data_IF_568943924301
#
_entry.id   IF_568943924301
#
_cell.length_a   1.000
_cell.length_b   1.000
_cell.length_c   1.000
_cell.angle_alpha   90.00
_cell.angle_beta   90.00
_cell.angle_gamma   90.00
#
_symmetry.space_group_name_H-M   'P 1'
#
loop_
_entity.id
_entity.type
_entity.pdbx_description
1 polymer ?
#
# COMPACT_ATOMS: atom_id res chain seq x y z
N UNK A 1 -5.05 8.74 30.57
CA UNK A 1 -5.97 8.06 29.93
C UNK A 1 -4.82 8.12 28.27
N UNK A 2 -4.02 8.74 28.34
CA UNK A 2 -3.04 8.91 27.03
C UNK A 2 -2.58 7.49 27.22
N UNK A 3 -1.69 7.40 28.34
CA UNK A 3 -1.16 6.32 28.56
C UNK A 3 -1.20 5.10 28.90
N UNK A 4 -2.40 4.38 28.92
CA UNK A 4 -2.75 3.23 28.60
C UNK A 4 -3.33 3.52 26.88
N UNK A 5 -4.07 4.34 26.23
CA UNK A 5 -4.23 4.00 24.34
C UNK A 5 -2.77 3.62 23.75
N UNK A 6 -1.33 4.68 24.40
CA UNK A 6 0.08 4.13 23.52
C UNK A 6 0.03 2.92 23.81
N UNK A 7 0.02 2.17 25.18
CA UNK A 7 -0.11 0.89 24.99
C UNK A 7 -0.32 -0.22 24.38
N UNK A 8 -1.64 0.32 23.66
CA UNK A 8 -2.01 -0.56 22.39
C UNK A 8 -1.33 -0.26 20.90
N UNK A 9 -0.49 0.58 20.66
CA UNK A 9 0.12 0.78 19.48
C UNK A 9 1.85 0.08 19.38
N UNK A 10 1.79 -0.56 18.67
CA UNK A 10 2.90 -0.52 17.36
C UNK A 10 3.44 0.03 16.83
N UNK A 11 3.94 1.24 16.23
CA UNK A 11 4.59 1.66 14.88
C UNK A 11 5.54 0.48 14.26
N UNK A 12 5.35 0.46 13.05
CA UNK A 12 6.37 -0.31 12.60
C UNK A 12 6.28 0.41 11.37
N UNK A 13 7.91 1.11 11.45
CA UNK A 13 8.03 1.64 10.34
C UNK A 13 9.56 0.57 9.56
N UNK A 14 8.62 0.70 7.99
CA UNK A 14 9.65 0.05 6.79
C UNK A 14 10.62 1.00 6.45
N UNK A 15 11.76 0.17 6.11
CA UNK A 15 13.23 1.19 5.60
C UNK A 15 13.83 0.37 4.90
N UNK A 16 15.00 0.74 3.54
CA UNK A 16 15.60 0.32 3.06
C UNK A 16 16.16 1.19 1.97
N UNK A 17 17.69 1.14 2.56
CA UNK A 17 18.57 2.56 2.18
C UNK A 17 17.99 3.93 2.09
N UNK A 18 17.97 4.59 3.09
CA UNK A 18 16.93 5.90 3.59
C UNK A 18 18.25 6.33 4.47
N UNK A 19 19.55 6.28 4.60
CA UNK A 19 20.36 6.90 5.82
C UNK A 19 19.91 8.11 5.62
N UNK A 20 20.28 8.85 4.51
CA UNK A 20 19.93 10.62 4.71
C UNK A 20 18.72 10.86 5.35
N UNK A 21 17.36 10.34 5.19
CA UNK A 21 16.05 10.59 5.77
C UNK A 21 15.72 9.84 7.26
N UNK A 22 16.20 8.35 7.35
CA UNK A 22 15.45 7.78 8.33
C UNK A 22 15.63 8.45 9.96
N UNK A 23 16.55 8.97 10.57
CA UNK A 23 16.72 9.71 11.59
C UNK A 23 15.63 11.00 11.52
N UNK A 24 15.80 11.96 10.80
CA UNK A 24 14.62 12.85 10.65
C UNK A 24 12.99 12.25 10.58
N UNK A 25 12.50 11.08 9.72
CA UNK A 25 11.34 10.81 10.10
C UNK A 25 11.38 9.58 11.62
N UNK A 26 12.62 9.65 12.08
CA UNK A 26 12.19 8.57 13.49
C UNK A 26 12.25 9.79 14.53
N UNK A 27 12.66 10.96 14.30
CA UNK A 27 12.23 11.75 15.43
C UNK A 27 10.76 12.53 15.16
N UNK A 28 10.17 12.19 14.18
CA UNK A 28 8.89 12.73 14.33
C UNK A 28 7.71 11.81 14.84
N UNK A 29 8.10 10.53 14.56
CA UNK A 29 7.62 9.44 15.10
C UNK A 29 7.74 9.56 17.17
N UNK A 30 9.13 9.68 17.38
CA UNK A 30 9.54 9.86 18.68
C UNK A 30 8.47 11.23 19.35
N UNK A 31 8.13 11.90 18.58
CA UNK A 31 8.26 13.36 19.50
C UNK A 31 6.03 13.13 19.13
N UNK A 32 5.41 12.21 19.04
CA UNK A 32 4.16 11.95 19.75
C UNK A 32 3.53 11.96 20.74
N UNK A 33 2.44 12.85 20.92
CA UNK A 33 2.00 13.36 21.87
C UNK A 33 1.34 12.58 22.73
N UNK A 34 0.91 11.37 22.61
CA UNK A 34 0.63 10.14 23.28
C UNK A 34 2.27 9.24 23.45
N UNK A 35 2.12 8.89 24.71
CA UNK A 35 3.14 7.86 25.11
C UNK A 35 2.87 6.44 25.23
N UNK A 36 4.07 5.36 25.94
CA UNK A 36 3.80 3.87 25.92
C UNK A 36 4.01 3.33 24.49
N UNK A 37 3.90 3.69 23.44
CA UNK A 37 3.85 3.08 22.34
C UNK A 37 5.15 2.47 21.77
N UNK A 38 5.54 1.36 21.48
CA UNK A 38 6.92 0.85 20.72
C UNK A 38 7.14 1.18 19.66
N UNK A 39 8.49 1.42 18.93
CA UNK A 39 8.51 1.63 17.44
C UNK A 39 9.70 0.38 16.80
N UNK A 40 8.99 -0.39 16.23
CA UNK A 40 9.68 -1.25 15.64
C UNK A 40 10.16 -0.85 14.23
N UNK A 41 11.52 -0.60 14.32
CA UNK A 41 11.88 -0.21 12.91
C UNK A 41 12.63 -1.26 12.07
N UNK A 42 12.23 -1.64 11.46
CA UNK A 42 12.54 -2.92 10.29
C UNK A 42 13.35 -2.59 8.90
N UNK A 43 14.42 -3.02 9.32
CA UNK A 43 15.65 -2.36 8.13
C UNK A 43 15.56 -3.72 7.23
N UNK A 44 15.14 -3.91 5.71
CA UNK A 44 15.16 -4.48 4.74
C UNK A 44 16.73 -4.90 4.07
N UNK A 45 18.11 -5.13 5.11
CA UNK A 45 18.94 -5.55 4.54
C UNK A 45 19.86 -4.31 3.77
N UNK A 46 19.52 -3.26 4.31
CA UNK A 46 19.84 -2.24 3.68
C UNK A 46 21.49 -2.39 3.46
N UNK A 47 21.85 -1.58 3.13
CA UNK A 47 23.55 -1.34 2.26
C UNK A 47 24.37 -0.16 2.68
N UNK A 48 23.61 0.64 2.61
CA UNK A 48 23.82 2.67 2.56
C UNK A 48 24.24 3.08 4.22
N UNK A 49 24.29 2.60 5.18
CA UNK A 49 24.24 2.73 6.51
C UNK A 49 22.82 2.85 6.98
N UNK A 50 22.23 2.68 6.64
CA UNK A 50 20.82 2.91 7.50
C UNK A 50 20.51 2.26 8.51
N UNK A 51 21.23 1.12 8.43
CA UNK A 51 20.79 -0.16 9.75
C UNK A 51 21.72 0.59 10.96
N UNK A 52 23.19 0.80 10.60
CA UNK A 52 24.12 1.48 11.92
C UNK A 52 23.09 2.58 12.70
N UNK A 53 22.82 3.36 11.39
CA UNK A 53 22.28 4.95 12.33
C UNK A 53 21.11 4.30 12.95
N UNK A 54 19.98 3.22 12.61
CA UNK A 54 18.77 2.86 13.76
C UNK A 54 19.16 2.48 14.79
N UNK A 55 20.77 1.70 14.93
CA UNK A 55 21.13 1.60 16.28
C UNK A 55 21.56 2.12 17.21
N UNK A 56 22.10 3.49 16.55
CA UNK A 56 22.86 4.64 17.36
C UNK A 56 21.58 5.51 18.16
N UNK A 57 20.20 5.43 17.13
CA UNK A 57 19.26 5.92 17.51
C UNK A 57 18.31 5.26 18.74
N UNK A 58 18.31 3.62 18.55
CA UNK A 58 17.69 2.46 19.34
C UNK A 58 18.67 2.69 20.71
N UNK A 59 19.58 3.00 20.50
CA UNK A 59 20.73 3.39 21.86
C UNK A 59 20.52 4.27 22.85
N UNK A 60 19.77 5.41 21.98
CA UNK A 60 19.56 6.76 23.18
C UNK A 60 18.33 6.81 23.51
N UNK A 61 17.18 5.58 22.73
CA UNK A 61 15.59 5.88 22.13
C UNK A 61 15.24 4.32 22.62
N UNK A 62 14.91 3.86 24.26
CA UNK A 62 14.87 2.76 24.65
C UNK A 62 13.01 2.16 23.78
N UNK A 63 12.50 2.98 23.46
CA UNK A 63 11.62 2.83 23.00
C UNK A 63 11.30 1.88 21.21
N UNK A 64 12.49 2.49 20.95
CA UNK A 64 13.14 1.77 19.19
C UNK A 64 13.56 0.89 19.41
N UNK A 65 12.39 -0.60 18.93
CA UNK A 65 13.22 -2.16 18.49
C UNK A 65 13.53 -2.07 17.40
N UNK A 66 15.32 -2.06 17.34
CA UNK A 66 15.34 -2.50 15.83
C UNK A 66 15.24 -3.94 14.66
N UNK A 67 14.86 -4.28 14.27
CA UNK A 67 14.96 -5.64 13.29
C UNK A 67 15.50 -5.66 12.29
N UNK A 68 15.80 -6.78 11.65
CA UNK A 68 16.40 -6.89 10.75
C UNK A 68 15.75 -8.52 10.01
N UNK A 69 15.18 -8.52 8.78
CA UNK A 69 14.86 -10.12 8.41
C UNK A 69 16.47 -10.20 7.51
N UNK A 70 16.18 -12.07 7.29
CA UNK A 70 17.85 -12.65 7.60
C UNK A 70 18.51 -11.90 5.53
N UNK A 71 16.88 -12.09 5.20
CA UNK A 71 17.61 -11.38 3.61
C UNK A 71 16.24 -10.29 3.15
N UNK A 72 16.95 -9.78 2.10
CA UNK A 72 15.45 -8.55 1.56
C UNK A 72 14.90 -9.04 1.27
N UNK A 73 13.44 -8.86 1.84
CA UNK A 73 12.10 -9.83 1.94
C UNK A 73 11.05 -8.49 0.54
N UNK A 74 11.62 -7.21 0.29
CA UNK A 74 10.66 -6.30 -0.28
C UNK A 74 9.66 -5.90 1.07
N UNK A 75 9.03 -4.66 0.07
CA UNK A 75 8.40 -4.05 0.96
C UNK A 75 7.03 -4.60 1.63
N UNK A 76 6.72 -5.47 1.57
CA UNK A 76 5.41 -6.37 1.98
C UNK A 76 5.84 -7.86 2.80
N UNK A 77 6.79 -8.15 2.27
CA UNK A 77 7.88 -9.32 3.25
C UNK A 77 8.40 -8.24 4.75
N UNK A 78 8.70 -7.54 4.64
CA UNK A 78 9.70 -6.44 6.15
C UNK A 78 8.04 -5.64 6.48
N UNK A 79 6.84 -5.54 5.92
CA UNK A 79 5.97 -5.32 6.04
C UNK A 79 5.35 -6.65 7.33
N UNK A 80 5.21 -7.61 7.31
CA UNK A 80 4.89 -8.76 7.70
C UNK A 80 5.66 -8.83 8.88
N UNK A 81 7.17 -8.99 8.45
CA UNK A 81 8.25 -9.33 9.34
C UNK A 81 8.45 -8.19 10.43
N UNK A 82 7.98 -6.82 10.60
CA UNK A 82 7.94 -5.83 11.19
C UNK A 82 6.36 -6.15 12.38
N UNK A 83 5.26 -6.47 11.44
CA UNK A 83 4.07 -6.71 12.36
C UNK A 83 4.16 -7.83 13.27
N UNK A 84 5.11 -9.31 13.15
CA UNK A 84 5.32 -10.52 13.54
C UNK A 84 6.15 -9.92 14.41
N UNK A 85 6.62 -8.80 15.21
CA UNK A 85 7.84 -8.52 16.27
C UNK A 85 6.86 -7.65 17.29
N UNK A 86 5.28 -7.99 17.27
CA UNK A 86 4.94 -7.27 18.02
C UNK A 86 3.24 -8.13 18.14
N UNK A 87 2.45 -8.00 19.12
CA UNK A 87 1.06 -8.34 19.62
C UNK A 87 -0.01 -7.37 19.70
N UNK A 88 0.66 -6.13 19.92
CA UNK A 88 -0.22 -5.32 20.28
C UNK A 88 -1.46 -4.55 19.29
N UNK A 89 -2.71 -4.33 20.00
CA UNK A 89 -3.86 -4.46 19.17
C UNK A 89 -4.10 -3.47 18.01
N UNK A 90 -3.10 -2.48 17.69
CA UNK A 90 -3.00 -1.25 16.60
C UNK A 90 -2.00 -1.08 16.12
N UNK A 91 -1.57 -1.49 14.86
CA UNK A 91 -0.90 -1.48 14.14
C UNK A 91 -0.40 -0.15 13.55
N UNK A 92 0.44 0.70 13.80
CA UNK A 92 0.56 2.03 12.63
C UNK A 92 1.48 1.96 11.87
N UNK A 93 1.25 1.24 10.62
CA UNK A 93 2.20 0.39 9.67
C UNK A 93 2.21 2.55 8.76
N UNK A 94 4.09 2.88 9.26
CA UNK A 94 4.45 3.92 8.45
C UNK A 94 5.84 3.78 7.97
N UNK A 95 6.01 4.75 6.77
CA UNK A 95 6.89 4.61 5.55
C UNK A 95 7.99 5.35 6.04
N UNK A 96 9.33 5.25 5.91
CA UNK A 96 10.84 5.96 6.26
C UNK A 96 10.88 7.38 5.91
N UNK A 97 9.86 8.13 4.86
CA UNK A 97 9.94 9.31 4.06
C UNK A 97 9.43 9.91 4.16
N UNK A 98 8.06 9.81 5.23
CA UNK A 98 7.23 10.82 5.44
C UNK A 98 7.56 11.85 6.70
N UNK A 99 7.09 12.51 7.00
CA UNK A 99 7.45 13.65 8.43
C UNK A 99 5.85 13.17 9.01
N UNK A 100 5.79 12.82 10.61
CA UNK A 100 4.02 12.56 10.99
C UNK A 100 3.83 14.05 12.17
N UNK A 101 3.13 14.27 11.86
CA UNK A 101 2.81 15.61 12.85
C UNK A 101 2.29 15.10 14.24
N UNK A 102 2.89 15.73 15.50
CA UNK A 102 2.91 15.18 16.33
C UNK A 102 1.55 14.51 17.70
N UNK A 103 0.40 14.97 16.78
CA UNK A 103 -0.75 13.97 17.40
C UNK A 103 -1.54 12.93 15.79
N UNK A 104 -0.61 12.47 15.53
CA UNK A 104 -0.82 11.00 14.46
C UNK A 104 -1.41 10.25 14.95
N UNK A 105 -0.55 9.50 15.86
CA UNK A 105 -0.83 8.43 17.10
C UNK A 105 -2.06 8.38 17.66
N UNK A 106 -2.53 10.02 18.60
CA UNK A 106 -3.67 9.81 18.77
C UNK A 106 -4.64 10.46 18.37
N UNK A 107 -4.69 10.85 17.21
CA UNK A 107 -5.95 10.96 16.27
C UNK A 107 -6.40 9.69 15.46
N UNK A 108 -5.68 8.60 15.23
CA UNK A 108 -5.53 7.30 14.84
C UNK A 108 -6.56 6.88 15.96
N UNK A 109 -5.62 6.53 16.82
CA UNK A 109 -5.64 5.56 18.27
C UNK A 109 -7.44 6.41 18.60
N UNK A 110 -7.91 7.57 18.59
CA UNK A 110 -9.06 8.04 19.04
C UNK A 110 -10.01 7.57 18.06
N UNK A 111 -9.78 7.34 16.60
CA UNK A 111 -10.77 7.10 15.90
C UNK A 111 -10.92 5.57 16.34
N UNK A 112 -9.63 4.47 16.38
CA UNK A 112 -9.92 3.05 16.82
C UNK A 112 -10.70 2.54 18.00
N UNK A 113 -10.70 3.66 19.14
CA UNK A 113 -11.34 3.50 20.39
C UNK A 113 -13.01 3.67 20.22
N UNK A 114 -13.11 4.78 19.45
CA UNK A 114 -14.78 5.12 19.70
C UNK A 114 -15.59 4.25 18.72
N UNK A 115 -14.62 4.31 17.51
CA UNK A 115 -15.77 2.92 16.54
C UNK A 115 -15.14 1.90 16.48
N UNK A 116 -15.22 1.11 17.75
CA UNK A 116 -14.72 -0.81 17.56
C UNK A 116 -14.66 -1.35 16.60
N UNK A 117 -15.52 -1.46 15.45
CA UNK A 117 -15.71 -1.78 14.20
C UNK A 117 -14.53 -1.55 13.14
N UNK A 118 -14.14 -0.61 13.55
CA UNK A 118 -13.28 -0.17 12.33
C UNK A 118 -11.87 -0.94 12.46
N UNK A 119 -11.47 -1.45 10.83
CA UNK A 119 -10.73 -2.11 10.41
C UNK A 119 -9.71 -1.22 10.11
N UNK A 120 -9.24 -0.24 9.67
CA UNK A 120 -8.06 0.49 10.01
C UNK A 120 -9.03 1.83 9.50
N UNK A 121 -7.65 3.02 10.30
CA UNK A 121 -7.85 4.49 9.77
C UNK A 121 -6.60 5.14 9.09
N UNK A 122 -7.09 6.02 8.53
CA UNK A 122 -5.97 6.65 7.69
C UNK A 122 -6.45 8.19 7.47
N UNK A 123 -5.66 9.12 6.57
CA UNK A 123 -5.98 10.51 6.63
C UNK A 123 -5.43 11.00 4.86
N UNK A 124 -5.54 12.24 4.64
CA UNK A 124 -5.31 12.65 3.50
C UNK A 124 -3.86 13.48 4.05
N UNK A 125 -2.91 14.01 2.82
CA UNK A 125 -1.47 13.53 3.19
C UNK A 125 -1.03 15.51 2.76
N UNK A 126 -0.50 16.86 3.49
CA UNK A 126 -0.59 17.66 3.61
C UNK A 126 0.52 17.73 2.48
N UNK A 127 -0.07 17.85 0.99
CA UNK A 127 0.24 18.22 -0.47
C UNK A 127 -0.97 19.23 -1.16
N UNK A 128 -0.31 20.04 -1.87
CA UNK A 128 -1.37 20.97 -2.75
C UNK A 128 -2.26 20.50 -3.42
N UNK A 129 -3.45 20.69 -3.32
CA UNK A 129 -5.01 20.47 -4.17
C UNK A 129 -3.84 20.03 -5.62
N UNK A 130 -3.49 20.71 -5.78
CA UNK A 130 -3.18 20.32 -7.40
C UNK A 130 -2.80 18.92 -7.18
N UNK A 131 -1.79 18.20 -6.35
CA UNK A 131 -1.47 17.02 -6.45
C UNK A 131 -2.12 15.66 -5.48
N UNK A 132 -3.46 16.20 -5.66
CA UNK A 132 -4.56 15.51 -4.73
C UNK A 132 -5.07 14.37 -5.70
N UNK A 133 -4.55 13.78 -6.56
CA UNK A 133 -4.31 12.73 -7.50
C UNK A 133 -4.77 11.40 -6.84
N UNK A 134 -4.43 11.43 -5.42
CA UNK A 134 -4.52 10.07 -4.71
C UNK A 134 -5.28 10.03 -3.18
N UNK A 135 -5.68 11.65 -3.69
CA UNK A 135 -6.44 12.06 -2.18
C UNK A 135 -7.95 11.39 -2.08
N UNK A 136 -8.81 11.69 -0.87
CA UNK A 136 -10.18 11.64 -0.80
C UNK A 136 -10.46 12.52 -0.01
N UNK A 137 -11.36 13.58 0.26
CA UNK A 137 -11.82 13.79 1.12
C UNK A 137 -13.28 13.24 1.93
N UNK A 138 -13.16 12.67 2.58
CA UNK A 138 -14.66 12.16 3.32
C UNK A 138 -15.83 12.58 4.20
N UNK A 139 -16.37 12.74 4.55
CA UNK A 139 -17.31 13.70 5.23
C UNK A 139 -17.85 13.47 6.83
N UNK A 140 -17.54 12.03 6.92
CA UNK A 140 -17.30 10.75 8.06
C UNK A 140 -16.12 10.41 8.35
N UNK A 141 -15.73 10.48 9.60
CA UNK A 141 -14.71 9.64 10.39
C UNK A 141 -14.75 8.32 10.41
N UNK A 142 -16.14 7.87 10.34
CA UNK A 142 -16.62 6.42 10.28
C UNK A 142 -17.20 6.29 8.63
N UNK A 143 -16.99 5.43 8.06
CA UNK A 143 -17.35 5.05 6.95
C UNK A 143 -17.72 3.15 6.61
N UNK A 144 -18.27 3.04 6.35
CA UNK A 144 -19.27 1.25 6.22
C UNK A 144 -17.54 0.93 5.27
N UNK A 145 -17.14 -0.47 5.53
CA UNK A 145 -15.99 -0.48 4.97
C UNK A 145 -16.16 -1.30 3.27
N UNK A 146 -17.58 -1.81 3.03
CA UNK A 146 -18.12 -2.29 1.71
C UNK A 146 -18.29 -1.20 1.16
N UNK A 147 -18.88 0.12 1.63
CA UNK A 147 -19.24 1.48 0.48
C UNK A 147 -18.20 1.87 0.70
N UNK A 148 -16.93 2.09 1.65
CA UNK A 148 -15.57 2.63 0.94
C UNK A 148 -15.18 1.96 -0.24
N UNK A 149 -14.99 0.24 -0.21
CA UNK A 149 -14.58 -0.45 -1.11
C UNK A 149 -15.19 -0.28 -2.60
N UNK A 150 -16.40 -0.15 -2.46
CA UNK A 150 -17.00 0.39 -4.05
C UNK A 150 -17.15 1.28 -4.45
N UNK A 151 -17.16 2.32 -3.75
CA UNK A 151 -17.25 3.98 -3.87
C UNK A 151 -15.82 4.82 -4.48
N UNK A 152 -14.95 4.00 -3.41
CA UNK A 152 -13.75 4.82 -3.39
C UNK A 152 -12.41 3.62 -3.81
N UNK A 153 -12.17 2.26 -3.40
CA UNK A 153 -10.91 1.37 -4.14
C UNK A 153 -11.47 1.38 -5.29
N UNK A 154 -12.75 0.29 -5.10
CA UNK A 154 -13.14 0.04 -7.22
C UNK A 154 -13.70 1.20 -8.22
N UNK A 155 -13.34 2.09 -7.86
CA UNK A 155 -14.01 3.33 -8.98
C UNK A 155 -12.62 3.69 -9.65
N UNK A 156 -11.45 3.58 -8.84
CA UNK A 156 -10.06 4.00 -9.64
C UNK A 156 -9.14 3.27 -9.27
N UNK A 157 -8.67 2.90 -10.37
CA UNK A 157 -7.08 2.19 -10.92
C UNK A 157 -6.10 2.52 -9.66
N UNK A 158 -6.43 3.51 -9.11
CA UNK A 158 -5.06 4.22 -7.72
C UNK A 158 -6.16 3.50 -6.16
N UNK A 159 -5.10 4.11 -5.52
CA UNK A 159 -6.01 4.20 -4.06
C UNK A 159 -5.40 5.50 -3.25
N UNK A 160 -6.62 5.88 -2.40
CA UNK A 160 -6.84 6.65 -1.69
C UNK A 160 -5.67 6.37 -0.26
N UNK A 161 -5.67 5.48 0.08
CA UNK A 161 -4.67 5.18 1.04
C UNK A 161 -3.37 5.30 0.79
N UNK A 162 -2.48 5.83 1.06
CA UNK A 162 -1.27 5.90 0.91
C UNK A 162 0.35 5.11 1.35
N UNK A 163 -0.54 4.02 1.61
CA UNK A 163 0.54 3.31 2.56
C UNK A 163 0.37 3.12 3.96
N UNK A 164 0.61 4.11 4.49
CA UNK A 164 0.27 4.28 5.67
C UNK A 164 -1.06 4.33 6.72
N UNK A 165 -1.62 3.75 7.42
CA UNK A 165 -2.66 3.68 8.64
C UNK A 165 -2.25 3.05 9.17
N UNK A 166 -3.07 3.13 10.49
CA UNK A 166 -3.18 2.17 11.62
C UNK A 166 -4.27 1.26 11.43
N UNK A 167 -4.30 0.52 11.81
CA UNK A 167 -4.51 -0.95 11.55
C UNK A 167 -5.16 -1.84 12.74
N UNK A 168 -6.38 -2.31 12.78
CA UNK A 168 -6.74 -3.39 13.68
C UNK A 168 -5.92 -4.70 13.57
N UNK A 169 -5.71 -5.06 14.59
CA UNK A 169 -4.20 -6.28 15.05
C UNK A 169 -5.18 -7.53 14.31
N UNK A 170 -6.12 -7.46 14.91
CA UNK A 170 -7.47 -9.16 14.48
C UNK A 170 -7.69 -9.01 13.29
N UNK A 171 -7.81 -8.31 12.69
CA UNK A 171 -8.54 -7.63 10.90
C UNK A 171 -6.97 -7.96 10.16
N UNK A 172 -6.04 -7.29 10.65
CA UNK A 172 -4.69 -7.85 10.14
C UNK A 172 -4.15 -9.21 9.74
N UNK A 173 -4.50 -10.01 11.06
CA UNK A 173 -4.66 -11.07 10.91
C UNK A 173 -5.25 -12.51 10.49
N UNK A 174 -6.68 -11.60 10.50
CA UNK A 174 -8.31 -12.43 9.60
C UNK A 174 -7.59 -12.45 7.78
N UNK A 175 -6.87 -11.38 7.36
CA UNK A 175 -6.79 -10.93 6.10
C UNK A 175 -5.20 -12.00 5.56
N UNK A 176 -4.38 -12.24 6.73
CA UNK A 176 -2.93 -12.76 6.58
C UNK A 176 -1.87 -11.88 5.94
N UNK A 177 -1.75 -10.19 6.45
CA UNK A 177 -0.91 -9.24 6.32
C UNK A 177 -0.94 -8.92 4.62
N UNK A 178 -0.14 -8.24 4.15
CA UNK A 178 0.46 -7.81 2.59
C UNK A 178 0.66 -9.35 1.64
N UNK A 179 0.15 -9.20 0.89
CA UNK A 179 0.65 -10.72 -0.53
C UNK A 179 1.69 -10.30 -1.11
N UNK A 180 2.72 -10.83 -0.82
CA UNK A 180 4.77 -10.68 -1.36
C UNK A 180 4.18 -10.31 -3.02
N UNK A 181 3.09 -11.47 -3.45
CA UNK A 181 3.11 -11.67 -5.27
C UNK A 181 2.89 -10.11 -5.79
N UNK A 182 2.42 -8.68 -4.56
CA UNK A 182 1.68 -7.85 -5.52
C UNK A 182 2.89 -6.50 -5.41
N UNK A 183 4.07 -6.90 -4.61
CA UNK A 183 5.03 -6.17 -4.43
C UNK A 183 4.88 -4.89 -3.69
N UNK A 184 5.10 -4.27 -4.77
CA UNK A 184 5.17 -2.25 -4.51
C UNK A 184 3.33 -2.12 -4.52
N UNK A 185 2.57 -2.64 -4.65
CA UNK A 185 1.44 -2.61 -4.47
C UNK A 185 0.44 -3.33 -3.98
N UNK A 186 1.19 -3.83 -2.70
CA UNK A 186 0.54 -4.93 -1.77
C UNK A 186 -0.32 -3.87 -0.93
N UNK A 187 0.01 -3.09 -0.57
CA UNK A 187 -0.21 -1.95 0.10
C UNK A 187 -2.17 -1.69 -0.43
N UNK A 188 -2.53 -2.03 -2.00
CA UNK A 188 -3.51 -1.82 -2.62
C UNK A 188 -4.01 -2.55 -2.21
N UNK A 189 -3.69 -3.94 -2.16
CA UNK A 189 -4.60 -5.33 -2.30
C UNK A 189 -5.12 -5.70 -0.45
N UNK A 190 -4.35 -4.98 0.10
CA UNK A 190 -4.48 -4.80 1.56
C UNK A 190 -5.40 -4.35 2.06
N UNK A 191 -5.72 -2.99 1.67
CA UNK A 191 -6.91 -1.97 1.99
C UNK A 191 -7.93 -2.45 1.25
N UNK A 192 -8.19 -3.21 0.29
CA UNK A 192 -9.39 -3.71 0.07
C UNK A 192 -9.81 -4.98 0.70
N UNK A 193 -9.00 -5.49 1.08
CA UNK A 193 -9.29 -6.88 1.64
C UNK A 193 -9.78 -6.34 3.29
N UNK A 194 -8.99 -5.26 4.24
CA UNK A 194 -9.37 -4.79 4.87
C UNK A 194 -10.74 -4.50 5.06
N UNK A 195 -11.17 -3.58 3.92
CA UNK A 195 -12.36 -3.14 3.75
C UNK A 195 -13.05 -3.67 4.13
N UNK A 196 -13.19 -5.09 3.99
CA UNK A 196 -14.12 -6.01 3.59
C UNK A 196 -14.45 -6.78 5.18
N UNK A 197 -13.93 -6.61 6.01
CA UNK A 197 -14.23 -7.08 7.40
C UNK A 197 -14.75 -5.73 8.87
N UNK A 198 -14.36 -4.60 8.14
CA UNK A 198 -15.39 -3.68 9.05
C UNK A 198 -15.22 -2.21 8.28
N UNK A 199 -15.62 -1.14 9.57
CA UNK A 199 -15.60 0.23 8.84
C UNK A 199 -13.76 0.67 8.67
N UNK A 200 -14.28 1.81 7.58
CA UNK A 200 -12.87 2.38 7.74
C UNK A 200 -13.02 3.64 8.37
N UNK A 201 -12.11 3.89 9.09
CA UNK A 201 -11.72 5.10 9.80
C UNK A 201 -11.32 6.34 9.26
N UNK A 202 -11.28 7.79 9.25
CA UNK A 202 -10.46 8.78 8.60
C UNK A 202 -10.58 10.30 9.22
N UNK A 203 -9.41 10.16 9.85
CA UNK A 203 -9.17 11.85 10.11
C UNK A 203 -8.75 12.76 9.05
N UNK A 204 -9.89 13.56 9.56
CA UNK A 204 -9.92 14.72 8.00
C UNK A 204 -8.77 15.78 7.69
N UNK A 205 -7.87 15.56 8.87
CA UNK A 205 -6.86 16.46 9.11
C UNK A 205 -5.85 16.15 8.01
N UNK A 206 -4.66 16.53 7.52
CA UNK A 206 -3.47 16.72 7.01
C UNK A 206 -2.55 16.07 8.12
N UNK A 207 -2.23 14.95 8.16
CA UNK A 207 -1.36 15.03 9.80
C UNK A 207 -0.18 13.73 9.36
N UNK A 208 -0.50 13.80 7.94
CA UNK A 208 1.02 13.31 7.36
C UNK A 208 1.75 14.42 6.42
N UNK A 209 2.93 14.89 6.14
CA UNK A 209 3.54 15.65 5.39
C UNK A 209 4.88 14.51 4.05
N UNK A 210 4.48 14.61 3.28
CA UNK A 210 5.42 13.02 1.86
C UNK A 210 6.56 14.33 1.96
N UNK A 211 7.85 13.86 1.97
CA UNK A 211 9.01 14.27 1.41
C UNK A 211 9.03 14.57 -0.64
N UNK A 212 8.90 15.72 -1.21
CA UNK A 212 9.00 15.70 -1.97
C UNK A 212 10.31 15.52 -2.83
N UNK A 213 11.16 15.76 -2.43
CA UNK A 213 12.50 15.74 -2.75
C UNK A 213 12.89 14.38 -1.96
N UNK A 214 12.52 13.17 -3.33
CA UNK A 214 13.76 11.82 -2.32
C UNK A 214 14.96 12.13 -3.47
N UNK A 215 16.28 11.30 -2.28
CA UNK A 215 17.71 11.17 -2.38
C UNK A 215 17.20 10.66 -4.20
N UNK A 216 18.99 11.17 -4.51
CA UNK A 216 19.12 10.79 -5.78
C UNK A 216 19.49 9.37 -6.51
N UNK A 217 19.55 8.57 -5.25
CA UNK A 217 19.63 6.78 -5.41
C UNK A 217 18.55 6.50 -5.33
N UNK A 218 17.51 7.18 -5.13
CA UNK A 218 15.62 6.36 -5.22
C UNK A 218 16.27 5.90 -7.06
N UNK A 219 15.86 4.07 -6.67
CA UNK A 219 15.88 3.51 -7.80
C UNK A 219 14.66 5.12 -9.04
N UNK A 220 15.62 4.80 -10.02
CA UNK A 220 14.66 4.94 -11.19
C UNK A 220 13.60 4.64 -11.48
N UNK A 221 12.98 3.40 -10.74
CA UNK A 221 12.10 2.32 -11.26
C UNK A 221 10.97 3.04 -11.09
N UNK A 222 10.99 4.01 -10.23
CA UNK A 222 9.27 5.18 -10.18
C UNK A 222 9.32 5.96 -11.11
N UNK A 223 10.41 6.67 -11.43
CA UNK A 223 10.62 7.42 -12.99
C UNK A 223 10.44 6.74 -14.15
N UNK A 224 10.66 5.99 -14.74
CA UNK A 224 10.66 5.35 -15.57
C UNK A 224 9.48 5.09 -16.12
N UNK A 225 9.09 5.66 -17.50
CA UNK A 225 7.79 5.81 -17.66
C UNK A 225 7.02 3.71 -17.88
N UNK A 226 8.22 2.80 -18.17
CA UNK A 226 8.16 1.66 -18.33
C UNK A 226 7.45 1.55 -16.88
N UNK A 227 7.61 1.85 -15.98
CA UNK A 227 6.97 1.10 -14.37
C UNK A 227 5.58 1.42 -14.43
N UNK A 228 5.27 2.76 -15.08
CA UNK A 228 3.88 3.36 -14.72
C UNK A 228 3.09 2.29 -15.74
N UNK A 229 3.40 1.57 -16.86
CA UNK A 229 3.39 0.45 -17.28
C UNK A 229 2.79 -0.80 -16.95
N UNK A 230 3.70 -1.23 -16.49
CA UNK A 230 3.91 -2.35 -15.41
C UNK A 230 3.16 -2.87 -14.50
N UNK A 231 2.79 -1.31 -13.76
CA UNK A 231 1.68 -0.67 -12.77
C UNK A 231 1.10 -1.27 -12.73
N UNK A 232 -0.19 -1.53 -14.48
CA UNK A 232 -1.17 -1.75 -14.54
C UNK A 232 -1.76 -3.24 -14.56
N UNK A 233 -0.58 -3.89 -14.60
CA UNK A 233 -1.14 -5.13 -14.64
C UNK A 233 -1.23 -5.81 -13.36
N UNK A 234 -0.33 -5.23 -12.02
CA UNK A 234 -0.44 -5.45 -10.60
C UNK A 234 -2.00 -4.99 -10.61
N UNK A 235 -2.33 -3.69 -10.56
CA UNK A 235 -3.50 -3.15 -10.10
C UNK A 235 -4.58 -3.90 -11.25
N UNK A 236 -4.50 -4.87 -12.07
CA UNK A 236 -5.49 -5.36 -12.61
C UNK A 236 -5.82 -6.35 -12.29
N UNK A 237 -4.83 -6.80 -11.80
CA UNK A 237 -4.77 -8.60 -10.77
C UNK A 237 -5.39 -8.08 -9.86
N UNK A 238 -4.61 -7.26 -9.03
CA UNK A 238 -5.49 -6.72 -7.09
C UNK A 238 -7.01 -6.69 -7.40
N UNK A 239 -7.35 -5.10 -8.61
CA UNK A 239 -8.68 -5.13 -8.83
C UNK A 239 -9.85 -6.51 -9.08
N UNK A 240 -9.16 -6.90 -10.04
CA UNK A 240 -10.05 -8.22 -10.36
C UNK A 240 -9.70 -9.42 -8.88
N UNK A 241 -9.02 -10.16 -8.49
CA UNK A 241 -9.03 -10.32 -7.29
C UNK A 241 -9.73 -10.01 -6.15
N UNK A 242 -9.74 -9.33 -5.99
CA UNK A 242 -10.68 -8.60 -5.01
C UNK A 242 -12.14 -8.57 -4.94
N UNK A 243 -12.70 -8.37 -6.27
CA UNK A 243 -14.06 -7.82 -6.98
C UNK A 243 -14.63 -9.93 -7.01
N UNK A 244 -13.62 -10.64 -7.18
CA UNK A 244 -14.23 -11.90 -7.45
C UNK A 244 -14.01 -12.39 -6.24
N UNK A 245 -13.24 -11.93 -5.10
CA UNK A 245 -13.94 -12.47 -3.97
C UNK A 245 -15.26 -11.71 -3.15
N UNK A 246 -15.48 -10.37 -3.99
CA UNK A 246 -16.10 -9.49 -2.94
C UNK A 246 -17.78 -9.42 -3.82
N UNK A 247 -17.67 -10.07 -4.63
CA UNK A 247 -18.96 -10.31 -6.17
C UNK A 247 -19.99 -12.08 -5.56
N UNK A 248 -20.75 -11.81 -5.34
CA UNK A 248 -22.10 -12.68 -5.12
C UNK A 248 -22.07 -13.53 -6.47
N UNK A 249 -21.09 -14.05 -6.71
CA UNK A 249 -20.98 -14.84 -8.36
C UNK A 249 -22.30 -16.24 -8.21
N UNK A 250 -22.88 -16.36 -7.39
CA UNK A 250 -23.88 -16.92 -7.05
C UNK A 250 -25.39 -16.45 -7.74
N UNK A 251 -25.39 -15.14 -7.59
CA UNK A 251 -26.07 -14.11 -7.32
C UNK A 251 -26.51 -13.71 -9.35
N UNK A 252 -27.47 -13.75 -9.40
CA UNK A 252 -27.27 -13.10 -11.75
C UNK A 252 -26.71 -11.42 -11.47
N UNK A 253 -26.76 -10.68 -10.48
CA UNK A 253 -26.31 -9.42 -10.01
C UNK A 253 -24.76 -9.16 -9.97
N UNK A 254 -24.33 -10.20 -9.13
CA UNK A 254 -23.10 -10.09 -8.99
C UNK A 254 -22.09 -10.79 -10.50
N UNK A 255 -22.78 -12.22 -10.73
CA UNK A 255 -22.62 -12.53 -12.42
C UNK A 255 -22.58 -11.36 -13.22
N UNK A 256 -23.23 -10.67 -13.67
CA UNK A 256 -23.52 -9.29 -14.28
C UNK A 256 -22.41 -8.24 -14.20
N UNK A 257 -22.26 -7.35 -13.14
CA UNK A 257 -21.23 -6.48 -12.64
C UNK A 257 -19.88 -7.42 -12.94
N UNK A 258 -19.66 -8.65 -12.57
CA UNK A 258 -17.98 -9.48 -12.63
C UNK A 258 -18.01 -8.92 -14.30
N UNK A 259 -19.13 -9.72 -15.53
CA UNK A 259 -19.07 -9.54 -16.69
C UNK A 259 -19.01 -8.23 -17.09
N UNK A 260 -19.43 -6.93 -16.67
CA UNK A 260 -19.34 -5.92 -16.83
C UNK A 260 -18.00 -5.08 -16.53
N UNK A 261 -17.27 -5.67 -15.14
CA UNK A 261 -15.66 -5.11 -14.63
C UNK A 261 -15.06 -5.63 -15.79
N UNK A 262 -14.80 -7.48 -16.29
CA UNK A 262 -14.09 -7.93 -17.44
C UNK A 262 -14.30 -7.35 -19.16
N UNK A 263 -15.23 -6.57 -19.13
CA UNK A 263 -15.39 -5.99 -20.54
C UNK A 263 -14.40 -4.54 -20.05
N UNK A 264 -14.62 -3.79 -19.08
CA UNK A 264 -13.90 -2.60 -18.72
C UNK A 264 -12.38 -2.85 -19.01
N UNK A 265 -11.71 -3.77 -18.13
CA UNK A 265 -10.42 -4.45 -17.73
C UNK A 265 -9.89 -4.64 -19.42
N UNK A 266 -10.14 -5.87 -20.40
CA UNK A 266 -9.81 -6.18 -21.72
C UNK A 266 -10.20 -4.73 -22.36
N UNK A 267 -10.98 -3.90 -22.29
CA UNK A 267 -11.00 -2.34 -23.51
C UNK A 267 -9.64 -1.79 -22.26
N UNK A 268 -9.29 -1.49 -21.69
CA UNK A 268 -8.26 -0.55 -21.03
C UNK A 268 -6.99 -1.72 -21.40
N UNK A 269 -7.24 -2.38 -21.31
CA UNK A 269 -5.73 -3.71 -22.14
C UNK A 269 -5.55 -3.41 -23.36
N UNK A 270 -6.75 -3.23 -24.02
CA UNK A 270 -7.15 -3.29 -25.53
C UNK A 270 -6.49 -2.23 -26.03
N UNK A 271 -6.35 -0.65 -25.59
CA UNK A 271 -6.72 0.44 -26.08
C UNK A 271 -4.84 0.78 -25.71
N UNK A 272 -4.42 0.24 -24.48
CA UNK A 272 -3.07 0.73 -24.68
C UNK A 272 -2.45 -0.81 -25.34
N UNK A 273 -2.72 -1.32 -25.52
CA UNK A 273 -2.25 -2.07 -27.18
C UNK A 273 -2.22 -1.58 -28.28
N UNK A 274 -2.99 -1.39 -28.45
CA UNK A 274 -3.47 -0.64 -30.14
C UNK A 274 -2.78 1.04 -30.06
N UNK A 275 -3.01 1.90 -29.06
CA UNK A 275 -1.86 3.07 -28.74
C UNK A 275 -0.11 2.33 -28.94
N UNK A 276 -0.14 1.43 -28.25
CA UNK A 276 1.73 0.92 -28.13
C UNK A 276 1.80 0.72 -30.00
N UNK A 277 0.85 -0.10 -30.44
CA UNK A 277 1.24 -0.53 -32.15
C UNK A 277 1.11 0.84 -32.91
N UNK A 278 0.10 1.44 -32.81
CA UNK A 278 -0.35 2.77 -33.55
C UNK A 278 0.91 3.54 -33.83
N UNK A 279 1.91 3.94 -32.39
CA UNK A 279 2.68 4.47 -32.26
C UNK A 279 4.10 4.14 -32.16
N UNK A 280 4.21 3.14 -32.66
CA UNK A 280 5.26 2.04 -33.10
C UNK A 280 6.88 1.93 -32.37
N UNK A 281 5.51 1.58 -30.70
CA UNK A 281 6.54 1.38 -29.25
C UNK A 281 6.56 -0.15 -28.95
N UNK A 282 7.55 -0.24 -29.44
CA UNK A 282 8.17 -2.16 -29.18
C UNK A 282 7.80 -2.12 -27.53
N UNK A 283 8.71 -1.49 -26.71
CA UNK A 283 8.57 -1.46 -25.15
C UNK A 283 7.72 -1.69 -24.67
N UNK A 284 6.98 -0.86 -25.41
CA UNK A 284 5.06 -0.49 -25.00
C UNK A 284 4.16 -1.65 -25.54
N UNK A 285 4.68 -2.16 -26.38
CA UNK A 285 3.99 -3.71 -27.08
C UNK A 285 3.86 -4.73 -26.09
N UNK A 286 4.96 -5.02 -25.87
CA UNK A 286 5.34 -6.20 -24.92
C UNK A 286 4.46 -5.78 -23.44
N UNK A 287 5.06 -4.85 -22.74
CA UNK A 287 4.26 -4.57 -21.87
C UNK A 287 3.14 -4.27 -22.02
N UNK A 288 1.83 -3.70 -22.61
CA UNK A 288 0.90 -4.28 -22.94
C UNK A 288 0.42 -5.18 -23.03
N UNK A 289 0.67 -6.16 -23.98
CA UNK A 289 1.11 -7.85 -23.52
C UNK A 289 1.07 -8.54 -22.44
N UNK A 290 1.96 -8.32 -21.84
CA UNK A 290 2.41 -8.84 -20.82
C UNK A 290 1.04 -8.23 -19.03
N UNK A 291 0.26 -6.96 -19.42
CA UNK A 291 -0.49 -6.54 -18.72
C UNK A 291 -1.79 -7.46 -19.03
N UNK A 292 -2.47 -8.03 -19.72
CA UNK A 292 -3.22 -9.08 -20.02
C UNK A 292 -3.12 -9.82 -18.60
N UNK A 293 -4.42 -10.13 -18.13
CA UNK A 293 -4.27 -10.53 -17.04
C UNK A 293 -5.44 -12.18 -17.44
N UNK A 294 -5.18 -13.03 -16.54
CA UNK A 294 -5.76 -14.00 -16.47
C UNK A 294 -7.17 -13.86 -16.50
N UNK A 295 -7.75 -12.67 -16.52
CA UNK A 295 -9.14 -12.37 -15.93
C UNK A 295 -9.64 -11.68 -17.26
N UNK A 296 -8.84 -11.08 -18.04
CA UNK A 296 -9.08 -10.91 -19.36
C UNK A 296 -9.68 -11.91 -20.30
N UNK A 297 -11.19 -11.34 -21.09
CA UNK A 297 -11.88 -11.74 -22.08
C UNK A 297 -10.69 -12.65 -22.76
N UNK A 298 -11.29 -13.66 -23.35
CA UNK A 298 -10.93 -14.99 -23.94
C UNK A 298 -9.59 -14.73 -24.86
N UNK A 299 -10.29 -14.20 -25.81
CA UNK A 299 -9.48 -13.57 -27.18
C UNK A 299 -8.42 -13.17 -27.16
N UNK A 300 -8.16 -11.94 -25.76
CA UNK A 300 -6.89 -11.55 -25.46
C UNK A 300 -6.11 -12.33 -24.66
N UNK A 301 -6.55 -12.90 -23.97
CA UNK A 301 -5.84 -14.27 -23.75
C UNK A 301 -4.88 -14.90 -24.30
N UNK A 302 -5.95 -15.50 -25.81
CA UNK A 302 -5.28 -16.39 -26.27
C UNK A 302 -4.12 -15.36 -27.28
N UNK A 303 -4.42 -14.22 -27.50
CA UNK A 303 -3.33 -13.18 -28.37
C UNK A 303 -2.18 -13.30 -28.05
N UNK A 304 -2.45 -12.98 -26.22
CA UNK A 304 -1.25 -13.16 -25.09
C UNK A 304 -0.24 -14.34 -25.56
N UNK A 305 -0.71 -15.48 -25.38
CA UNK A 305 0.00 -16.65 -25.17
C UNK A 305 0.31 -16.83 -26.29
N UNK A 306 -0.13 -16.32 -27.63
CA UNK A 306 0.76 -15.94 -29.14
C UNK A 306 1.57 -15.53 -29.25
N UNK A 307 1.52 -14.14 -28.75
CA UNK A 307 2.62 -13.12 -28.62
C UNK A 307 3.59 -13.38 -27.59
N UNK A 308 3.78 -13.70 -26.59
CA UNK A 308 4.71 -14.55 -25.48
C UNK A 308 6.04 -15.44 -26.35
N UNK A 309 5.17 -16.17 -27.49
CA UNK A 309 6.66 -16.94 -27.77
C UNK A 309 7.52 -15.93 -28.64
N UNK A 310 6.77 -14.73 -29.08
CA UNK A 310 7.95 -14.39 -30.24
C UNK A 310 8.57 -12.92 -29.22
N UNK A 311 7.94 -12.53 -27.74
CA UNK A 311 8.27 -11.81 -26.83
C UNK A 311 8.03 -12.38 -25.68
N UNK A 312 9.27 -12.91 -25.12
CA UNK A 312 9.56 -13.62 -24.15
C UNK A 312 9.46 -12.40 -23.09
N UNK A 313 8.64 -12.86 -21.89
CA UNK A 313 8.54 -12.03 -20.81
C UNK A 313 9.86 -11.72 -20.06
N UNK A 314 10.60 -11.01 -19.66
CA UNK A 314 11.60 -10.61 -18.63
C UNK A 314 10.57 -10.94 -17.37
N UNK A 315 11.57 -11.24 -16.39
CA UNK A 315 11.41 -10.90 -14.88
C UNK A 315 10.19 -8.91 -14.44
N UNK A 316 9.94 -9.00 -13.50
CA UNK A 316 9.54 -7.91 -13.76
C UNK A 316 9.59 -6.73 -12.64
N UNK A 317 10.95 -7.32 -11.70
CA UNK A 317 12.04 -6.43 -11.03
C UNK A 317 13.27 -7.81 -11.26
N UNK A 318 14.29 -6.27 -11.13
CA UNK A 318 15.88 -7.31 -10.86
C UNK A 318 15.78 -7.83 -9.53
N UNK A 319 16.11 -9.03 -9.40
CA UNK A 319 16.44 -9.59 -8.06
C UNK A 319 16.73 -8.50 -7.07
#
# INVERSE_FOLDING_TARGET
MSDCLGQKISVCLLTYNHVDVIESTLRTILDQTITGYEVIVSDDCSTDGTWEQILELAAENPQIKPVRPPHNMGMPGNANFAVAQSDRPYIALLHHDDLYRADLLEKWASIMERFPDTSYVFNPYDVPDAELHYGVRLSSERIDGQNFLEQHLFKRWGCPVRGTAMIRRTVWDTVGGMKEQHNLLADVDLWMRLSRFGAVGYVPEPVIKPRHQRPDYYPDIYTQKEWSWRRHRYLYEIHASNRLDFLQLNTLFGRLKWWGFRLKLSFETTKWLIYAVVRKKPKMITTSVESVTRYDLWPLRVFRSMLQRFFPSKPILPE
#
